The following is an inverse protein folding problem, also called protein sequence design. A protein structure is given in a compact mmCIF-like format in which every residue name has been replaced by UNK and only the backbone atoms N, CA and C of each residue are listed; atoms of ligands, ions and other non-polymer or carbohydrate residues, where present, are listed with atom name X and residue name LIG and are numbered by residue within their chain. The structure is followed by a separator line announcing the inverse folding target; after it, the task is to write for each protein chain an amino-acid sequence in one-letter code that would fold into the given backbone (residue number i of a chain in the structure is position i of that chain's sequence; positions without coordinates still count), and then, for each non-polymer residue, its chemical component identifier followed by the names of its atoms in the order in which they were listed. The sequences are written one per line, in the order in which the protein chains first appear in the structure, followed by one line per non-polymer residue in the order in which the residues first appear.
data_IF_102493598560
#
_entry.id   IF_102493598560
#
_cell.length_a   1.000
_cell.length_b   1.000
_cell.length_c   1.000
_cell.angle_alpha   90.00
_cell.angle_beta   90.00
_cell.angle_gamma   90.00
#
_symmetry.space_group_name_H-M   'P 1'
#
loop_
_entity.id
_entity.type
_entity.pdbx_description
1 polymer ?
#
# COMPACT_ATOMS: atom_id res chain seq x y z
N UNK A 1 -3.80 18.95 -7.16
CA UNK A 1 -3.69 17.94 -5.78
C UNK A 1 -3.83 18.17 -4.30
N UNK A 2 -5.18 16.96 -3.71
CA UNK A 2 -5.16 17.62 -2.50
C UNK A 2 -4.36 16.30 -1.31
N UNK A 3 -3.99 17.15 -0.51
CA UNK A 3 -3.47 16.34 0.97
C UNK A 3 -4.29 15.64 1.65
N UNK A 4 -4.14 14.37 1.86
CA UNK A 4 -4.82 13.75 2.94
C UNK A 4 -3.97 12.68 4.08
N UNK A 5 -4.03 13.29 5.36
CA UNK A 5 -2.94 12.17 6.44
C UNK A 5 -3.97 11.41 6.83
N UNK A 6 -3.56 10.21 7.27
CA UNK A 6 -3.94 9.20 7.56
C UNK A 6 -3.63 8.79 8.53
N UNK A 7 -3.80 7.85 9.66
CA UNK A 7 -3.51 7.28 10.71
C UNK A 7 -4.37 5.50 10.39
N UNK A 8 -3.60 4.78 10.76
CA UNK A 8 -4.12 3.54 10.64
C UNK A 8 -4.06 2.99 12.17
N UNK A 9 -4.72 2.49 12.87
CA UNK A 9 -5.02 1.86 14.01
C UNK A 9 -4.63 0.70 14.18
N UNK A 10 -3.88 -0.14 15.42
CA UNK A 10 -3.24 -1.63 15.81
C UNK A 10 -5.11 -2.50 14.88
N UNK A 11 -4.18 -3.30 14.34
CA UNK A 11 -5.50 -4.54 13.68
C UNK A 11 -5.84 -4.29 12.42
N UNK A 12 -6.16 -2.79 11.73
CA UNK A 12 -5.96 -2.72 10.56
C UNK A 12 -5.13 -3.18 9.47
N UNK A 13 -6.24 -3.52 8.45
CA UNK A 13 -5.33 -4.14 7.05
C UNK A 13 -4.77 -2.67 6.45
N UNK A 14 -3.37 -2.36 6.35
CA UNK A 14 -2.85 -1.28 5.50
C UNK A 14 -3.64 -1.17 4.18
N UNK A 15 -3.37 -2.54 3.48
CA UNK A 15 -4.13 -2.28 1.53
C UNK A 15 -5.43 -1.69 1.85
N UNK A 16 -6.31 -2.72 2.64
CA UNK A 16 -8.12 -2.63 1.99
C UNK A 16 -8.10 -0.56 2.82
N UNK A 17 -7.27 -0.58 4.06
CA UNK A 17 -7.62 1.04 4.72
C UNK A 17 -6.99 1.97 3.81
N UNK A 18 -5.98 2.09 2.90
CA UNK A 18 -5.62 2.77 2.25
C UNK A 18 -6.72 3.22 1.37
N UNK A 19 -6.71 1.88 0.59
CA UNK A 19 -8.38 1.46 -0.51
C UNK A 19 -9.11 2.75 -0.18
N UNK A 20 -9.86 2.04 1.10
CA UNK A 20 -11.08 2.65 1.42
C UNK A 20 -11.34 4.15 1.88
N UNK A 21 -10.06 4.54 3.16
CA UNK A 21 -9.67 6.25 2.38
C UNK A 21 -9.99 7.02 1.02
N UNK A 22 -9.27 6.65 0.30
CA UNK A 22 -9.49 7.44 -1.09
C UNK A 22 -10.78 7.13 -1.28
N UNK A 23 -11.88 5.97 -1.29
CA UNK A 23 -13.52 6.14 -1.84
C UNK A 23 -13.63 6.81 -1.05
N UNK A 24 -13.73 6.67 0.43
CA UNK A 24 -14.67 7.52 1.47
C UNK A 24 -14.25 9.43 1.49
N UNK A 25 -13.11 9.73 0.64
CA UNK A 25 -12.87 10.94 0.70
C UNK A 25 -13.56 11.39 -0.76
N UNK A 26 -14.33 10.46 -1.82
CA UNK A 26 -14.78 11.07 -3.07
C UNK A 26 -13.93 11.04 -4.83
N UNK A 27 -12.29 10.07 -3.71
CA UNK A 27 -12.27 10.51 -5.03
C UNK A 27 -12.02 9.25 -5.61
N UNK A 28 -11.24 9.61 -6.73
CA UNK A 28 -11.11 8.00 -7.80
C UNK A 28 -9.58 7.98 -8.55
N UNK A 29 -8.63 8.48 -8.00
CA UNK A 29 -7.32 8.27 -8.00
C UNK A 29 -6.16 9.12 -7.37
N UNK A 30 -4.98 8.17 -6.74
CA UNK A 30 -4.49 8.92 -5.79
C UNK A 30 -3.04 8.12 -5.68
N UNK A 31 -2.18 8.85 -4.93
CA UNK A 31 -0.98 7.83 -4.45
C UNK A 31 -0.87 8.44 -3.21
N UNK A 32 -0.15 7.24 -2.11
CA UNK A 32 0.70 7.27 -1.05
C UNK A 32 1.94 7.83 -1.52
N UNK A 33 2.02 8.81 -1.20
CA UNK A 33 3.58 9.45 -0.80
C UNK A 33 4.22 9.11 -0.26
N UNK A 34 3.92 8.68 1.24
CA UNK A 34 4.88 7.81 1.81
C UNK A 34 4.23 7.09 3.84
N UNK A 35 4.59 6.33 3.81
CA UNK A 35 3.96 6.09 5.12
C UNK A 35 5.19 5.49 5.65
N UNK A 36 4.97 5.15 7.38
CA UNK A 36 5.68 4.93 8.34
C UNK A 36 4.69 4.30 9.46
N UNK A 37 5.25 3.65 10.16
CA UNK A 37 4.48 2.65 11.48
C UNK A 37 5.10 1.78 11.54
N UNK A 38 4.30 0.20 12.02
CA UNK A 38 4.35 -0.76 12.73
C UNK A 38 3.46 -1.64 12.35
N UNK A 39 4.39 -3.41 11.57
CA UNK A 39 3.20 -4.16 11.61
C UNK A 39 3.28 -5.40 12.34
N UNK A 40 2.78 -6.36 12.68
CA UNK A 40 2.92 -8.05 13.26
C UNK A 40 3.15 -9.00 12.36
N UNK A 41 2.31 -8.28 10.66
CA UNK A 41 2.37 -9.31 9.98
C UNK A 41 2.31 -8.86 8.69
N UNK A 42 3.51 -8.94 7.74
CA UNK A 42 3.35 -8.32 6.49
C UNK A 42 3.43 -9.49 5.53
N UNK A 43 2.76 -9.55 4.49
CA UNK A 43 2.66 -10.07 3.46
C UNK A 43 3.09 -9.36 2.20
N UNK A 44 4.69 -9.94 1.50
CA UNK A 44 5.49 -9.19 0.62
C UNK A 44 5.46 -10.44 -0.44
N UNK A 45 5.32 -9.74 -1.41
CA UNK A 45 5.72 -10.15 -2.85
C UNK A 45 6.48 -10.06 -3.43
N UNK A 46 7.70 -10.63 -3.27
CA UNK A 46 8.91 -10.54 -3.66
C UNK A 46 9.47 -10.18 -5.35
N UNK A 47 10.71 -9.50 -6.00
CA UNK A 47 10.30 -8.98 -7.41
C UNK A 47 10.13 -10.81 -8.25
N UNK A 48 9.64 -10.70 -8.60
CA UNK A 48 9.70 -12.17 -9.72
C UNK A 48 8.76 -13.57 -8.61
N UNK A 49 8.67 -13.34 -7.55
CA UNK A 49 7.88 -14.48 -6.86
C UNK A 49 6.13 -14.50 -7.66
N UNK A 50 5.76 -15.86 -7.51
CA UNK A 50 4.00 -16.05 -7.90
C UNK A 50 3.77 -16.02 -6.36
N UNK A 51 4.13 -16.06 -5.23
CA UNK A 51 2.95 -15.64 -3.90
C UNK A 51 3.62 -14.65 -3.18
N UNK A 52 3.00 -14.14 -2.47
CA UNK A 52 3.85 -13.52 -0.60
C UNK A 52 4.47 -14.19 -0.10
N UNK A 53 5.31 -14.01 0.71
CA UNK A 53 5.94 -14.50 2.00
C UNK A 53 5.51 -13.53 2.84
N UNK A 54 4.94 -14.26 3.40
CA UNK A 54 4.59 -13.98 5.21
C UNK A 54 6.00 -13.87 6.05
N UNK A 55 5.66 -12.57 6.85
CA UNK A 55 6.77 -11.66 7.68
C UNK A 55 5.97 -11.52 8.94
N UNK A 56 6.03 -12.80 10.12
CA UNK A 56 5.59 -12.11 11.57
C UNK A 56 6.87 -11.75 12.03
N UNK A 57 5.99 -10.93 13.16
CA UNK A 57 7.29 -10.58 14.21
C UNK A 57 6.87 -8.46 14.30
N UNK A 58 7.95 -8.38 15.10
CA UNK A 58 7.53 -6.85 15.17
C UNK A 58 8.17 -6.46 14.14
N UNK A 59 7.46 -5.78 13.07
CA UNK A 59 8.01 -4.68 11.60
C UNK A 59 8.08 -3.50 11.98
N UNK A 60 8.83 -2.83 11.54
CA UNK A 60 8.72 -1.18 11.56
C UNK A 60 8.63 -1.39 9.91
N UNK A 61 7.79 0.01 9.58
CA UNK A 61 7.01 0.13 7.99
C UNK A 61 8.63 1.78 7.78
N UNK A 62 9.98 1.32 7.07
CA UNK A 62 10.26 2.56 6.76
C UNK A 62 10.44 3.54 5.62
N UNK A 63 8.85 2.93 4.35
CA UNK A 63 8.46 3.06 3.57
C UNK A 63 7.37 2.89 3.12
N UNK A 64 6.89 3.07 2.74
CA UNK A 64 5.33 2.40 1.82
C UNK A 64 4.85 4.02 0.49
N UNK A 65 4.85 3.29 -0.76
CA UNK A 65 4.84 4.23 -1.62
C UNK A 65 4.07 3.62 -2.88
N UNK A 66 2.76 4.09 -3.66
CA UNK A 66 2.07 3.86 -4.75
C UNK A 66 1.06 3.96 -4.86
N UNK A 67 0.31 3.70 -5.97
CA UNK A 67 -0.41 4.30 -6.64
C UNK A 67 -2.29 3.51 -6.44
N UNK A 68 -3.12 4.30 -6.15
CA UNK A 68 -4.60 4.10 -5.33
C UNK A 68 -5.01 4.20 -6.26
N UNK A 69 -6.12 3.46 -6.48
CA UNK A 69 -7.28 3.63 -7.23
C UNK A 69 -8.80 2.67 -6.60
N UNK A 70 -10.16 3.18 -7.00
CA UNK A 70 -11.32 2.14 -6.67
C UNK A 70 -11.21 0.92 -6.30
N UNK A 71 -10.41 0.37 -7.99
CA UNK A 71 -10.09 -0.84 -8.15
C UNK A 71 -9.07 -1.57 -7.47
N UNK A 72 -8.52 -1.11 -6.91
CA UNK A 72 -7.66 -1.70 -5.58
C UNK A 72 -6.23 -0.55 -5.69
N UNK A 73 -5.23 -1.01 -4.48
CA UNK A 73 -4.02 -0.25 -5.01
C UNK A 73 -2.36 -1.01 -5.39
N UNK A 74 -1.58 -0.32 -5.89
CA UNK A 74 -0.38 -0.94 -6.34
C UNK A 74 0.96 -0.11 -5.33
N UNK A 75 1.19 -1.08 -4.29
CA UNK A 75 1.63 -0.27 -2.99
C UNK A 75 3.19 -1.08 -3.16
N UNK A 76 4.29 -0.82 -2.52
CA UNK A 76 5.57 -1.04 -2.46
C UNK A 76 5.66 -0.86 -1.26
N UNK A 77 6.90 -1.64 -0.36
CA UNK A 77 6.65 -1.17 1.45
C UNK A 77 8.45 -1.59 1.63
N UNK A 78 9.27 -1.12 1.96
CA UNK A 78 10.37 -1.76 2.57
C UNK A 78 9.99 -1.95 4.30
N UNK A 79 10.43 -2.71 4.94
CA UNK A 79 10.18 -2.91 6.39
C UNK A 79 11.36 -3.43 7.31
N UNK A 80 11.83 -3.19 8.74
CA UNK A 80 12.87 -3.16 8.99
C UNK A 80 12.51 -4.77 10.77
N UNK A 81 12.85 -5.74 11.06
CA UNK A 81 13.04 -6.28 11.41
C UNK A 81 13.61 -5.94 12.73
N UNK A 82 13.36 -7.10 14.07
CA UNK A 82 14.05 -6.54 15.39
C UNK A 82 15.63 -6.50 15.38
N UNK A 83 16.24 -7.22 13.62
CA UNK A 83 17.67 -6.89 13.66
C UNK A 83 18.11 -5.99 13.08
N UNK A 84 17.12 -5.51 12.73
CA UNK A 84 17.28 -4.59 11.95
C UNK A 84 17.73 -4.53 10.33
N UNK A 85 17.50 -5.34 9.74
CA UNK A 85 17.33 -6.47 8.72
C UNK A 85 16.16 -5.83 8.15
N UNK A 86 16.30 -5.05 6.40
CA UNK A 86 15.47 -4.88 5.71
C UNK A 86 15.19 -5.53 4.62
N UNK A 87 13.75 -5.69 4.78
CA UNK A 87 12.88 -6.44 3.97
C UNK A 87 11.98 -5.57 2.99
N UNK A 88 11.61 -5.78 1.61
CA UNK A 88 10.86 -5.01 0.78
C UNK A 88 9.95 -5.72 -0.41
N UNK A 89 9.08 -5.30 -0.72
CA UNK A 89 8.90 -6.33 -1.77
C UNK A 89 7.25 -5.26 -2.26
N UNK A 90 6.57 -6.02 -3.08
CA UNK A 90 5.03 -5.48 -3.05
C UNK A 90 3.85 -5.81 -2.31
N UNK A 91 3.38 -4.98 -1.68
CA UNK A 91 2.44 -5.10 -0.52
C UNK A 91 1.16 -5.64 -1.15
N UNK A 92 0.70 -6.98 -0.67
CA UNK A 92 -0.16 -7.87 -0.49
C UNK A 92 -1.44 -7.66 0.41
N UNK A 93 -2.56 -8.34 0.13
CA UNK A 93 -3.80 -7.96 1.30
C UNK A 93 -2.92 -8.76 2.18
N UNK A 94 -3.12 -8.32 4.29
CA UNK A 94 -2.67 -9.43 5.15
C UNK A 94 -1.99 -8.21 5.78
N UNK A 95 -1.49 -7.07 5.14
CA UNK A 95 -0.55 -6.37 6.06
C UNK A 95 -0.86 -5.96 7.33
N UNK A 96 -0.87 -6.56 8.57
CA UNK A 96 -1.39 -5.86 9.79
C UNK A 96 -0.92 -5.21 10.52
N UNK A 97 -1.66 -3.78 10.88
CA UNK A 97 -0.55 -2.88 11.57
C UNK A 97 -1.23 -3.29 13.28
N UNK A 98 0.63 -3.60 13.82
CA UNK A 98 0.68 -3.48 15.35
C UNK A 98 0.48 -2.19 15.90
N UNK A 99 1.09 -1.01 16.24
CA UNK A 99 1.09 -0.19 16.62
C UNK A 99 -0.03 0.97 15.90
N UNK A 100 0.48 1.36 15.14
CA UNK A 100 0.12 2.60 13.96
C UNK A 100 0.73 2.98 12.75
N UNK A 101 0.11 3.01 11.14
CA UNK A 101 1.01 3.65 10.39
C UNK A 101 0.39 5.30 10.22
N UNK A 102 0.96 5.53 9.59
CA UNK A 102 1.03 7.24 9.70
C UNK A 102 1.35 7.55 8.14
N UNK A 103 0.07 7.99 7.61
CA UNK A 103 0.37 7.63 5.87
C UNK A 103 -0.11 9.56 5.28
N UNK A 104 0.69 9.52 4.48
CA UNK A 104 0.33 10.72 3.32
C UNK A 104 0.01 10.47 2.11
N UNK A 105 -1.29 10.98 1.88
CA UNK A 105 -1.87 10.51 0.41
C UNK A 105 -1.87 11.81 -0.37
N UNK A 106 -1.93 11.84 -1.76
CA UNK A 106 -1.89 12.71 -2.79
C UNK A 106 -3.48 11.97 -3.53
N UNK A 107 -4.07 12.81 -3.50
CA UNK A 107 -5.85 12.89 -3.87
C UNK A 107 -5.29 13.35 -5.30
N UNK A 108 -6.06 12.93 -6.07
CA UNK A 108 -6.10 13.61 -7.36
C UNK A 108 -7.57 14.29 -8.05
N UNK A 109 -8.17 15.21 -7.83
CA UNK A 109 -9.41 15.54 -8.44
C UNK A 109 -9.15 15.64 -9.87
N UNK A 110 -10.60 15.34 -10.12
CA UNK A 110 -10.80 15.43 -11.74
C UNK A 110 -10.01 13.99 -12.68
N UNK A 111 -9.02 13.02 -11.76
CA UNK A 111 -8.58 12.19 -12.42
C UNK A 111 -9.17 10.67 -12.05
N UNK A 112 -9.38 9.48 -12.44
CA UNK A 112 -9.62 8.07 -12.77
C UNK A 112 -8.39 7.18 -12.78
N UNK A 113 -8.05 6.54 -11.88
CA UNK A 113 -7.03 5.38 -12.06
C UNK A 113 -7.69 4.16 -11.88
N UNK A 114 -7.34 3.41 -13.19
CA UNK A 114 -7.96 2.35 -13.22
C UNK A 114 -7.04 0.69 -13.27
N UNK A 115 -7.51 0.02 -13.56
CA UNK A 115 -6.56 -1.52 -13.74
C UNK A 115 -6.97 -2.24 -14.92
N UNK A 116 -6.11 -1.92 -15.90
CA UNK A 116 -6.60 -2.58 -17.15
C UNK A 116 -5.62 -3.82 -17.30
N UNK A 117 -6.32 -4.81 -18.04
CA UNK A 117 -4.91 -5.75 -18.42
C UNK A 117 -4.40 -5.38 -19.39
N UNK A 118 -2.97 -5.16 -19.48
CA UNK A 118 -2.21 -4.86 -20.49
C UNK A 118 -1.45 -6.14 -21.30
N UNK A 119 -1.68 -7.00 -22.46
CA UNK A 119 -1.43 -7.88 -23.31
C UNK A 119 -0.03 -7.98 -23.19
N UNK A 120 0.87 -7.15 -22.99
CA UNK A 120 2.73 -7.49 -23.32
C UNK A 120 2.87 -7.75 -21.91
N UNK A 121 2.28 -7.33 -20.96
CA UNK A 121 2.84 -7.67 -19.20
C UNK A 121 1.81 -8.86 -18.72
N UNK A 122 0.72 -9.01 -19.11
CA UNK A 122 0.19 -9.81 -18.23
C UNK A 122 -0.37 -9.69 -17.37
N UNK A 123 -0.19 -8.51 -16.77
CA UNK A 123 -0.66 -8.10 -15.87
C UNK A 123 -2.23 -6.96 -15.76
N UNK A 124 -2.87 -6.54 -14.94
CA UNK A 124 -3.75 -5.67 -14.55
C UNK A 124 -2.75 -4.14 -14.26
N UNK A 125 -2.85 -3.59 -15.61
CA UNK A 125 -1.58 -2.04 -15.43
C UNK A 125 -2.53 -0.79 -14.84
N UNK A 126 -1.85 -0.06 -14.64
CA UNK A 126 -2.27 1.63 -14.08
C UNK A 126 -2.99 2.51 -15.68
N UNK A 127 -4.08 2.54 -15.61
CA UNK A 127 -4.29 3.07 -17.06
C UNK A 127 -4.96 4.60 -16.06
N UNK A 128 -4.60 5.91 -16.47
CA UNK A 128 -4.63 7.51 -16.35
C UNK A 128 -6.02 7.84 -17.25
N UNK A 129 -6.84 8.36 -16.69
CA UNK A 129 -8.10 8.68 -17.05
C UNK A 129 -8.13 10.59 -16.60
#
# INVERSE_FOLDING_TARGET
MQTLALRLAPGDDLRASVVAALVASGHQAGFVLQGIGSLNLAQLRYAGAPQPDELRGDLEILSLAGSISADGAHLHMSVSDAQGRVLGGHVCAGCIVRTTAELLLALLPGRRFTRELDARTGYPELKIG
#
